data_IF_130533538235
#
_entry.id   IF_130533538235
#
_cell.length_a   1.000
_cell.length_b   1.000
_cell.length_c   1.000
_cell.angle_alpha   90.00
_cell.angle_beta   90.00
_cell.angle_gamma   90.00
#
_symmetry.space_group_name_H-M   'P 1'
#
loop_
_entity.id
_entity.type
_entity.pdbx_description
1 polymer ?
#
# COMPACT_ATOMS: atom_id res chain seq x y z
N UNK A 1 2.77 -10.15 -15.24
CA UNK A 1 2.28 -9.13 -13.47
C UNK A 1 3.66 -8.26 -13.17
N UNK A 2 3.60 -7.15 -13.29
CA UNK A 2 4.76 -6.20 -12.97
C UNK A 2 4.66 -5.31 -12.10
N UNK A 3 5.52 -4.65 -11.06
CA UNK A 3 5.81 -3.61 -10.52
C UNK A 3 6.43 -3.00 -10.85
N UNK A 4 5.64 -1.58 -10.99
CA UNK A 4 6.19 -0.74 -11.88
C UNK A 4 6.38 0.93 -10.85
N UNK A 5 5.51 0.62 -9.97
CA UNK A 5 6.23 1.78 -8.72
C UNK A 5 6.42 1.09 -7.06
N UNK A 6 6.74 2.16 -6.22
CA UNK A 6 7.06 1.49 -5.11
C UNK A 6 7.45 2.74 -4.13
N UNK A 7 6.65 2.47 -2.60
CA UNK A 7 6.86 3.43 -1.80
C UNK A 7 8.35 3.86 -1.33
N UNK A 8 9.38 3.73 -1.91
CA UNK A 8 10.80 3.47 -1.52
C UNK A 8 11.23 4.28 -1.09
N UNK A 9 11.05 5.84 -1.83
CA UNK A 9 11.58 7.02 -1.39
C UNK A 9 10.56 7.96 -0.30
N UNK A 10 11.02 8.50 1.08
CA UNK A 10 10.93 9.43 2.21
C UNK A 10 9.23 10.38 1.24
N UNK A 11 9.36 10.41 0.52
CA UNK A 11 7.98 11.65 -0.07
C UNK A 11 6.73 10.55 -0.47
N UNK A 12 7.10 9.25 -1.24
CA UNK A 12 6.19 8.91 -1.38
C UNK A 12 5.68 7.99 -0.45
N UNK A 13 6.55 7.34 0.66
CA UNK A 13 6.04 6.92 2.14
C UNK A 13 4.96 7.59 3.31
N UNK A 14 5.51 9.07 2.83
CA UNK A 14 5.04 9.86 3.70
C UNK A 14 3.34 10.08 2.55
N UNK A 15 3.22 10.44 1.34
CA UNK A 15 2.28 10.72 0.85
C UNK A 15 1.32 9.38 1.38
N UNK A 16 2.13 7.93 0.96
CA UNK A 16 0.96 6.74 1.45
C UNK A 16 0.44 6.76 2.51
N UNK A 17 1.24 6.91 3.35
CA UNK A 17 0.67 7.28 5.22
C UNK A 17 -0.39 8.31 5.15
N UNK A 18 -0.08 9.51 4.61
CA UNK A 18 -1.54 10.55 4.89
C UNK A 18 -3.00 9.71 3.95
N UNK A 19 -2.56 9.30 2.89
CA UNK A 19 -3.80 8.23 2.40
C UNK A 19 -4.03 7.18 2.90
N UNK A 20 -3.52 6.08 3.76
CA UNK A 20 -4.04 5.79 4.18
C UNK A 20 -4.56 5.78 5.54
N UNK A 21 -4.20 6.74 5.57
CA UNK A 21 -4.78 7.79 7.23
C UNK A 21 -6.27 7.62 7.25
N UNK A 22 -6.84 7.80 6.35
CA UNK A 22 -8.25 8.56 5.67
C UNK A 22 -8.92 6.54 5.04
N UNK A 23 -10.27 6.80 5.04
CA UNK A 23 -11.18 5.90 4.45
C UNK A 23 -10.26 6.17 2.97
N UNK A 24 -9.99 5.36 1.96
CA UNK A 24 -9.44 5.15 0.43
C UNK A 24 -10.56 4.16 -0.27
N UNK A 25 -11.01 4.85 -0.72
CA UNK A 25 -11.80 4.20 -2.13
C UNK A 25 -11.73 3.80 -3.10
N UNK A 26 -11.92 2.98 -3.46
CA UNK A 26 -10.88 2.34 -4.94
C UNK A 26 -10.84 3.34 -6.12
N UNK A 27 -11.67 4.28 -6.39
CA UNK A 27 -11.41 5.06 -7.29
C UNK A 27 -10.31 5.97 -6.81
N UNK A 28 -10.10 6.73 -5.49
CA UNK A 28 -9.03 7.22 -5.32
C UNK A 28 -7.31 6.82 -5.09
N UNK A 29 -7.44 5.53 -4.57
CA UNK A 29 -7.12 4.74 -4.56
C UNK A 29 -6.11 4.27 -5.91
N UNK A 30 -6.71 3.61 -7.26
CA UNK A 30 -6.56 3.78 -8.01
C UNK A 30 -5.65 4.68 -8.65
N UNK A 31 -6.14 6.06 -8.79
CA UNK A 31 -5.29 6.87 -9.17
C UNK A 31 -3.95 7.61 -8.27
N UNK A 32 -4.33 7.00 -7.01
CA UNK A 32 -2.89 7.98 -6.20
C UNK A 32 -2.21 6.66 -6.03
N UNK A 33 -2.72 5.05 -5.79
CA UNK A 33 -1.34 4.11 -6.07
C UNK A 33 -0.85 3.99 -7.26
N UNK A 34 -1.27 4.67 -8.50
CA UNK A 34 -0.43 4.27 -9.66
C UNK A 34 0.78 4.91 -9.83
N UNK A 35 1.01 5.87 -9.08
CA UNK A 35 2.21 6.32 -9.11
C UNK A 35 2.99 6.10 -7.77
N UNK A 36 2.10 5.58 -6.53
CA UNK A 36 2.59 5.89 -5.38
C UNK A 36 3.13 4.11 -4.82
N UNK A 37 1.90 3.05 -5.30
CA UNK A 37 2.28 1.41 -5.07
C UNK A 37 1.68 1.35 -6.29
N UNK A 38 2.44 0.92 -7.60
CA UNK A 38 1.87 0.56 -8.49
C UNK A 38 2.49 -1.01 -8.97
N UNK A 39 1.04 -2.16 -8.91
CA UNK A 39 1.11 -3.61 -8.70
C UNK A 39 0.34 -3.90 -9.38
N UNK A 40 0.12 -5.33 -10.35
CA UNK A 40 -0.51 -5.19 -11.44
C UNK A 40 -1.68 -6.09 -10.49
N UNK A 41 -1.02 -7.03 -9.38
CA UNK A 41 -2.08 -8.05 -8.08
C UNK A 41 -2.86 -7.08 -7.69
N UNK A 42 -2.56 -5.55 -6.86
CA UNK A 42 -3.11 -4.97 -6.23
C UNK A 42 -4.30 -4.11 -6.97
N UNK A 43 -3.57 -3.66 -8.20
CA UNK A 43 -5.19 -3.42 -9.29
C UNK A 43 -5.87 -3.67 -9.69
N UNK A 44 -5.42 -5.39 -10.00
CA UNK A 44 -6.82 -6.41 -10.22
C UNK A 44 -7.60 -6.42 -8.96
N UNK A 45 -7.77 -6.56 -7.94
CA UNK A 45 -7.59 -6.70 -6.95
C UNK A 45 -8.46 -5.49 -5.98
N UNK A 46 -8.19 -4.32 -6.30
CA UNK A 46 -8.65 -3.19 -6.49
C UNK A 46 -10.20 -2.93 -7.12
N UNK A 47 -9.97 -3.59 -8.58
CA UNK A 47 -10.92 -3.45 -9.55
C UNK A 47 -11.90 -4.60 -9.19
N UNK A 48 -11.66 -5.45 -8.68
CA UNK A 48 -12.37 -6.16 -8.27
C UNK A 48 -13.15 -6.12 -6.45
N UNK A 49 -12.91 -5.36 -6.04
CA UNK A 49 -13.37 -4.40 -4.50
C UNK A 49 -14.45 -3.53 -5.37
N UNK A 50 -14.13 -2.95 -6.32
CA UNK A 50 -14.92 -1.94 -6.86
C UNK A 50 -16.40 -2.33 -7.62
N UNK A 51 -16.00 -3.44 -8.46
CA UNK A 51 -16.84 -4.23 -8.73
C UNK A 51 -17.85 -4.83 -7.76
N UNK A 52 -17.13 -5.00 -6.71
CA UNK A 52 -17.99 -5.97 -4.96
C UNK A 52 -18.77 -4.51 -4.80
N UNK A 53 -18.10 -3.41 -4.52
CA UNK A 53 -18.94 -2.35 -4.21
C UNK A 53 -18.48 -2.06 -2.68
N UNK A 54 -17.29 -2.55 -2.85
CA UNK A 54 -16.13 -2.07 -1.48
C UNK A 54 -15.93 -0.55 -1.54
N UNK A 55 -15.61 -0.27 -0.40
CA UNK A 55 -15.35 1.17 -0.23
C UNK A 55 -13.79 1.28 0.52
N UNK A 56 -13.28 0.49 0.85
CA UNK A 56 -12.18 0.16 1.58
C UNK A 56 -11.33 -0.38 1.51
N UNK A 57 -10.05 0.09 0.30
CA UNK A 57 -9.10 -0.64 -0.27
C UNK A 57 -8.18 -1.04 0.77
N UNK A 58 -7.89 -0.34 1.98
CA UNK A 58 -6.91 0.00 2.89
C UNK A 58 -5.61 -1.68 2.94
N UNK A 59 -6.62 -2.19 3.34
CA UNK A 59 -6.25 -3.69 3.63
C UNK A 59 -5.44 -4.45 2.04
N UNK A 60 -6.04 -3.64 1.38
CA UNK A 60 -5.03 -4.51 -0.53
C UNK A 60 -3.81 -4.10 -0.14
N UNK A 61 -3.83 -2.49 -0.03
CA UNK A 61 -2.90 -1.51 -0.27
C UNK A 61 -1.32 -1.94 1.17
N UNK A 62 -2.30 -2.53 2.65
CA UNK A 62 -1.43 -2.74 3.57
C UNK A 62 -0.87 -4.41 2.82
N UNK A 63 -1.54 -5.36 2.48
CA UNK A 63 -1.51 -6.76 2.03
C UNK A 63 -0.41 -6.92 1.04
N UNK A 64 -0.62 -5.80 -0.10
CA UNK A 64 0.60 -5.68 -0.98
C UNK A 64 1.64 -5.00 -0.46
N UNK A 65 1.75 -3.82 0.38
CA UNK A 65 2.79 -3.38 1.05
C UNK A 65 3.40 -4.22 1.76
N UNK A 66 3.13 -5.37 2.90
CA UNK A 66 4.00 -5.87 3.78
C UNK A 66 4.48 -6.86 2.87
N UNK A 67 4.01 -7.72 1.78
CA UNK A 67 4.26 -8.36 1.07
C UNK A 67 6.00 -7.87 0.62
N UNK A 68 5.76 -6.60 0.25
CA UNK A 68 7.39 -5.66 -0.56
C UNK A 68 8.11 -5.98 0.26
N UNK A 69 7.50 -5.50 1.84
CA UNK A 69 8.53 -5.10 2.66
C UNK A 69 8.83 -6.44 3.37
N UNK A 70 8.30 -7.58 3.07
CA UNK A 70 9.03 -9.15 3.27
C UNK A 70 9.45 -9.86 2.58
N UNK A 71 9.14 -9.53 1.29
CA UNK A 71 9.96 -9.81 -0.02
C UNK A 71 11.71 -9.07 -0.24
N UNK A 72 12.00 -8.13 1.11
CA UNK A 72 13.24 -7.56 1.08
C UNK A 72 14.54 -8.37 0.79
N UNK A 73 14.66 -9.63 0.60
CA UNK A 73 16.17 -9.89 0.20
C UNK A 73 16.54 -9.72 -1.03
N UNK A 74 15.54 -9.31 -1.98
CA UNK A 74 15.74 -9.26 -3.20
C UNK A 74 15.51 -7.47 -3.89
N UNK A 75 14.70 -6.95 -3.03
CA UNK A 75 14.69 -5.33 -3.15
C UNK A 75 15.73 -4.21 -2.61
N UNK A 76 16.06 -4.90 -0.78
CA UNK A 76 16.65 -4.41 -0.24
C UNK A 76 17.44 -2.83 -0.44
N UNK A 77 17.91 -3.10 -1.81
CA UNK A 77 19.37 -2.22 -2.37
C UNK A 77 18.75 -0.69 -3.10
N UNK A 78 17.50 -0.62 -2.72
CA UNK A 78 16.56 0.88 -3.30
C UNK A 78 15.77 1.33 -2.30
N UNK A 79 15.30 0.76 -1.26
CA UNK A 79 14.41 1.48 -0.43
C UNK A 79 15.33 2.22 0.44
N UNK A 80 15.11 3.87 0.72
CA UNK A 80 15.79 4.09 1.71
C UNK A 80 15.24 3.86 3.15
N UNK A 81 15.90 3.93 3.57
CA UNK A 81 15.49 3.48 5.31
C UNK A 81 14.57 4.17 6.24
N UNK A 82 14.48 5.08 5.60
CA UNK A 82 12.84 6.34 6.48
C UNK A 82 11.80 6.41 5.33
N UNK A 83 11.97 5.62 4.51
CA UNK A 83 10.57 5.18 3.75
C UNK A 83 10.04 3.87 4.41
N UNK A 84 11.52 2.91 4.34
CA UNK A 84 11.17 1.37 4.98
C UNK A 84 10.11 1.61 6.51
N UNK A 85 10.96 2.65 6.73
CA UNK A 85 10.39 2.48 8.55
C UNK A 85 9.28 3.35 8.62
N UNK A 86 8.72 4.36 7.44
CA UNK A 86 7.50 4.81 7.30
C UNK A 86 6.33 3.70 7.18
N UNK A 87 6.35 2.69 5.60
CA UNK A 87 5.65 1.92 5.32
C UNK A 87 5.32 0.40 6.46
N UNK A 88 6.75 0.32 7.41
CA UNK A 88 6.27 -0.59 8.31
C UNK A 88 5.09 -0.05 9.61
N UNK A 89 5.29 1.20 9.50
CA UNK A 89 4.61 2.08 10.87
C UNK A 89 3.03 1.97 10.19
N UNK A 90 2.92 1.89 8.71
CA UNK A 90 1.48 2.03 8.15
C UNK A 90 1.15 0.78 8.41
N UNK A 91 1.84 -0.16 8.30
CA UNK A 91 1.15 -1.73 8.17
C UNK A 91 1.07 -1.95 9.84
N UNK A 92 1.77 -1.67 10.82
CA UNK A 92 1.44 -2.05 12.20
C UNK A 92 0.26 -0.73 12.48
N UNK A 93 0.04 0.60 12.17
CA UNK A 93 -0.71 1.05 12.35
C UNK A 93 -2.22 0.66 12.14
N UNK A 94 -2.68 -0.08 10.62
CA UNK A 94 -3.17 -0.72 10.23
C UNK A 94 -3.71 -1.93 10.83
N UNK A 95 -2.69 -2.74 10.74
CA UNK A 95 -3.16 -4.23 11.91
C UNK A 95 -3.47 -3.62 13.44
N UNK A 96 -3.36 -2.64 13.97
CA UNK A 96 -4.09 -2.66 15.38
C UNK A 96 -5.34 -1.97 15.56
N UNK A 97 -5.66 -1.34 13.78
CA UNK A 97 -7.21 -0.78 13.85
C UNK A 97 -7.83 -2.21 13.73
N UNK A 98 -7.70 -3.29 13.14
CA UNK A 98 -8.12 -4.67 12.86
C UNK A 98 -8.00 -5.60 14.30
N UNK A 99 -8.51 -5.34 15.42
CA UNK A 99 -9.07 -6.20 16.73
C UNK A 99 -10.31 -6.99 16.17
N UNK A 100 -9.99 -7.92 15.33
CA UNK A 100 -11.76 -8.91 15.78
C UNK A 100 -12.05 -8.76 16.85
N UNK A 101 -13.16 -8.41 17.16
CA UNK A 101 -13.50 -8.94 18.53
C UNK A 101 -14.32 -9.89 18.66
#
# INVERSE_FOLDING_TARGET
MGVWALPQTVKQAKELQKLVAKPLSPKVAEDKLYNLLGDDDLFDNILEAKEKGDSDVRILVELSLSKFLSEEENTAKSWNKEAYKICQNICKSLGKIYIPY
#
